data_IF_117709715506
#
_entry.id   IF_117709715506
#
_cell.length_a   1.000
_cell.length_b   1.000
_cell.length_c   1.000
_cell.angle_alpha   90.00
_cell.angle_beta   90.00
_cell.angle_gamma   90.00
#
_symmetry.space_group_name_H-M   'P 1'
#
loop_
_entity.id
_entity.type
_entity.pdbx_description
1 polymer ?
#
# COMPACT_ATOMS: atom_id res chain seq x y z
N UNK A 1 -9.15 7.73 3.19
CA UNK A 1 -8.99 6.19 3.26
C UNK A 1 -10.51 5.13 3.99
N UNK A 2 -11.18 5.90 4.69
CA UNK A 2 -12.32 5.52 5.27
C UNK A 2 -13.37 5.80 4.15
N UNK A 3 -13.44 6.15 3.13
CA UNK A 3 -14.67 6.67 2.44
C UNK A 3 -14.32 5.55 1.08
N UNK A 4 -13.07 5.07 1.16
CA UNK A 4 -12.67 4.77 -0.01
C UNK A 4 -12.67 2.64 0.48
N UNK A 5 -13.05 2.15 1.74
CA UNK A 5 -13.23 1.26 2.34
C UNK A 5 -11.82 0.79 2.20
N UNK A 6 -10.89 0.97 3.01
CA UNK A 6 -9.45 0.74 3.38
C UNK A 6 -9.05 1.11 4.72
N UNK A 7 -8.71 0.34 5.36
CA UNK A 7 -8.43 0.67 6.37
C UNK A 7 -6.44 1.00 6.44
N UNK A 8 -6.26 1.41 7.17
CA UNK A 8 -4.75 1.86 7.54
C UNK A 8 -3.96 1.87 9.00
N UNK A 9 -2.93 2.07 9.20
CA UNK A 9 -2.25 2.17 10.66
C UNK A 9 -1.30 3.41 10.29
N UNK A 10 -1.50 4.23 10.93
CA UNK A 10 -0.90 5.42 11.33
C UNK A 10 -0.26 5.12 12.61
N UNK A 11 1.24 5.48 12.30
CA UNK A 11 2.26 5.37 13.33
C UNK A 11 3.13 6.66 13.44
N UNK A 12 3.43 7.00 15.05
CA UNK A 12 3.92 7.81 15.20
C UNK A 12 4.55 7.90 16.67
N UNK A 13 4.70 8.57 17.11
CA UNK A 13 5.50 8.48 18.73
C UNK A 13 4.74 7.35 20.18
N UNK A 14 5.58 6.35 20.29
CA UNK A 14 6.91 6.31 20.34
C UNK A 14 7.37 5.05 19.32
N UNK A 15 6.69 4.63 18.09
CA UNK A 15 6.76 4.04 17.23
C UNK A 15 8.23 4.57 16.18
N UNK A 16 7.76 5.88 16.39
CA UNK A 16 8.51 6.52 15.40
C UNK A 16 8.88 7.90 15.92
N UNK A 17 10.19 8.83 15.50
CA UNK A 17 10.54 10.75 16.00
C UNK A 17 9.27 11.22 15.28
N UNK A 18 8.94 12.24 16.23
CA UNK A 18 8.23 13.47 16.31
C UNK A 18 7.71 13.58 14.87
N UNK A 19 8.44 13.68 13.89
CA UNK A 19 8.74 14.68 12.55
C UNK A 19 8.83 13.63 11.69
N UNK A 20 8.10 12.20 12.03
CA UNK A 20 8.57 11.07 10.71
C UNK A 20 7.71 10.48 11.07
N UNK A 21 6.00 10.77 11.48
CA UNK A 21 4.65 9.77 11.89
C UNK A 21 4.81 8.92 10.15
N UNK A 22 4.43 8.27 9.57
CA UNK A 22 3.66 7.32 8.47
C UNK A 22 3.17 6.63 8.52
N UNK A 23 2.32 6.76 7.77
CA UNK A 23 1.22 5.02 7.52
C UNK A 23 2.03 3.68 7.20
N UNK A 24 2.10 2.34 8.19
CA UNK A 24 2.79 1.39 7.94
C UNK A 24 1.78 0.23 7.01
N UNK A 25 1.98 0.14 6.14
CA UNK A 25 1.33 -1.14 5.32
C UNK A 25 1.52 -2.29 6.01
N UNK A 26 0.26 -3.02 6.18
CA UNK A 26 0.00 -4.54 7.23
C UNK A 26 -0.53 -5.41 5.65
N UNK A 27 0.33 -6.14 4.96
CA UNK A 27 0.06 -6.97 4.09
C UNK A 27 -0.26 -8.29 4.34
N UNK A 28 -0.81 -8.84 3.21
CA UNK A 28 -0.82 -10.39 3.88
C UNK A 28 -1.06 -11.30 2.55
N UNK A 29 -0.75 -12.81 2.39
CA UNK A 29 -0.94 -13.48 1.16
C UNK A 29 -2.64 -13.52 0.70
N UNK A 30 -3.08 -12.99 2.02
CA UNK A 30 -4.90 -12.94 1.58
C UNK A 30 -5.09 -11.81 0.55
N UNK A 31 -4.23 -11.26 0.17
CA UNK A 31 -4.48 -9.74 -0.31
C UNK A 31 -4.61 -10.29 -1.95
N UNK A 32 -5.71 -9.82 -2.26
CA UNK A 32 -5.99 -10.49 -4.20
C UNK A 32 -5.34 -9.10 -4.95
N UNK A 33 -4.82 -8.97 -5.99
CA UNK A 33 -4.34 -8.38 -6.97
C UNK A 33 -4.94 -6.92 -6.93
N UNK A 34 -6.58 -7.37 -6.81
CA UNK A 34 -7.40 -6.77 -7.24
C UNK A 34 -7.41 -5.05 -6.02
N UNK A 35 -7.36 -5.98 -4.88
CA UNK A 35 -7.59 -5.31 -3.32
C UNK A 35 -6.14 -4.19 -3.57
N UNK A 36 -4.69 -4.65 -3.51
CA UNK A 36 -3.76 -3.71 -3.80
C UNK A 36 -3.80 -3.22 -5.10
N UNK A 37 -4.67 -3.04 -6.31
CA UNK A 37 -4.91 -1.97 -7.34
C UNK A 37 -5.63 -0.97 -6.94
N UNK A 38 -6.87 -1.10 -6.22
CA UNK A 38 -7.49 -0.67 -5.94
C UNK A 38 -7.11 0.34 -4.50
N UNK A 39 -6.04 0.04 -3.28
CA UNK A 39 -5.48 0.60 -2.68
C UNK A 39 -4.94 1.59 -3.31
N UNK A 40 -3.65 1.35 -4.00
CA UNK A 40 -2.84 2.26 -4.75
C UNK A 40 -3.84 3.62 -5.49
N UNK A 41 -4.79 2.97 -6.26
CA UNK A 41 -5.81 4.10 -6.83
C UNK A 41 -6.09 5.29 -5.87
N UNK A 42 -6.88 4.85 -4.33
CA UNK A 42 -7.07 5.48 -3.02
C UNK A 42 -6.09 6.14 -2.65
N UNK A 43 -4.79 5.73 -2.68
CA UNK A 43 -4.14 6.63 -2.11
C UNK A 43 -3.64 7.66 -2.89
N UNK A 44 -3.38 7.24 -4.46
CA UNK A 44 -3.23 8.23 -5.42
C UNK A 44 -4.36 9.71 -5.26
N UNK A 45 -5.01 9.17 -5.16
CA UNK A 45 -6.36 9.86 -5.07
C UNK A 45 -6.06 11.03 -3.78
N UNK A 46 -5.99 10.43 -2.90
CA UNK A 46 -6.08 10.91 -1.40
C UNK A 46 -5.04 11.73 -1.12
N UNK A 47 -3.90 11.31 -1.89
CA UNK A 47 -1.94 11.87 -1.42
C UNK A 47 -2.33 13.07 -2.29
N UNK A 48 -3.09 13.78 -3.57
CA UNK A 48 -3.36 14.21 -4.06
C UNK A 48 -4.51 15.71 -3.73
N UNK A 49 -5.41 15.23 -2.92
CA UNK A 49 -6.37 16.11 -2.21
C UNK A 49 -5.72 16.77 -0.98
N UNK A 50 -4.86 16.00 -0.57
CA UNK A 50 -3.53 16.41 0.90
C UNK A 50 -2.67 17.16 0.77
N UNK A 51 -1.54 17.07 -1.05
CA UNK A 51 -0.59 17.90 -0.70
C UNK A 51 0.26 16.35 -0.86
N UNK A 52 0.02 15.75 -0.30
CA UNK A 52 1.69 14.97 0.41
C UNK A 52 2.02 13.89 -0.95
N UNK A 53 2.06 14.41 -2.37
CA UNK A 53 2.35 13.54 -3.11
C UNK A 53 3.55 14.43 -3.99
N UNK A 54 4.90 14.32 -2.78
CA UNK A 54 5.59 15.05 -2.75
C UNK A 54 7.15 14.58 -3.25
N UNK A 55 7.19 12.95 -3.94
CA UNK A 55 8.23 12.23 -4.54
C UNK A 55 8.19 12.78 -5.41
N UNK A 56 9.79 12.96 -5.54
CA UNK A 56 10.42 13.40 -7.08
C UNK A 56 10.54 12.19 -8.03
N UNK A 57 10.15 11.16 -7.53
CA UNK A 57 10.49 9.69 -8.58
C UNK A 57 9.06 9.75 -9.53
N UNK A 58 9.57 9.98 -10.87
CA UNK A 58 8.57 9.46 -11.91
C UNK A 58 7.47 8.39 -11.18
N UNK A 59 6.30 8.35 -11.52
CA UNK A 59 5.25 6.92 -11.07
C UNK A 59 5.77 6.31 -12.17
N UNK A 60 5.40 5.02 -11.95
CA UNK A 60 5.68 3.88 -12.68
C UNK A 60 4.87 3.74 -14.16
N UNK A 61 5.08 3.87 -15.14
CA UNK A 61 4.36 3.65 -16.74
C UNK A 61 3.97 2.43 -17.37
N UNK A 62 4.52 1.34 -17.07
CA UNK A 62 4.44 0.53 -16.99
C UNK A 62 3.07 -0.40 -16.78
N UNK A 63 2.50 -1.39 -17.52
CA UNK A 63 1.90 -2.33 -16.95
C UNK A 63 2.57 -3.02 -15.96
N UNK A 64 1.32 -3.37 -15.20
CA UNK A 64 1.19 -4.48 -13.32
C UNK A 64 1.55 -5.45 -14.12
N UNK A 65 2.14 -6.51 -14.94
CA UNK A 65 2.55 -8.05 -14.82
C UNK A 65 2.36 -8.89 -13.61
N UNK A 66 1.28 -9.05 -13.02
CA UNK A 66 1.40 -10.09 -12.20
C UNK A 66 1.24 -11.82 -12.47
N UNK A 67 2.66 -12.16 -12.35
CA UNK A 67 2.60 -13.63 -12.46
C UNK A 67 1.61 -14.61 -11.48
N UNK A 68 1.46 -15.28 -11.98
CA UNK A 68 0.47 -16.58 -11.40
C UNK A 68 1.79 -17.18 -10.71
N UNK A 69 1.78 -16.85 -9.36
CA UNK A 69 2.30 -17.66 -8.33
C UNK A 69 1.14 -19.03 -7.82
N UNK A 70 1.14 -19.82 -8.87
CA UNK A 70 0.86 -21.12 -8.68
C UNK A 70 1.76 -21.48 -7.13
N UNK A 71 0.65 -21.21 -5.73
CA UNK A 71 1.27 -22.03 -4.82
C UNK A 71 1.38 -22.94 -4.68
N UNK A 72 2.06 -24.47 -5.06
CA UNK A 72 2.91 -25.28 -4.16
C UNK A 72 3.29 -25.13 -3.32
N UNK A 73 2.87 -24.32 -1.73
CA UNK A 73 3.84 -24.15 -1.08
C UNK A 73 3.67 -25.81 -0.43
N UNK A 74 4.75 -26.08 -0.98
CA UNK A 74 4.96 -27.29 0.11
C UNK A 74 5.24 -27.06 1.29
N UNK A 75 4.52 -27.29 2.72
CA UNK A 75 5.26 -26.99 3.83
C UNK A 75 5.57 -28.31 3.87
N UNK A 76 6.69 -28.28 3.97
CA UNK A 76 8.06 -29.12 4.59
C UNK A 76 7.70 -29.44 5.73
N UNK A 77 7.28 -30.50 6.21
CA UNK A 77 7.62 -31.04 7.96
C UNK A 77 8.81 -31.28 8.24
#
# INVERSE_FOLDING_TARGET
MRKNGVAIVAVGFPATPILEGRIRFCMSASHTKEMLDHVLQAFAQVGGDILLRVSRLLPYKGEIIYEDVDQEVKFLE
#
